data_IF_451337612178
#
_entry.id   IF_451337612178
#
_cell.length_a   1.000
_cell.length_b   1.000
_cell.length_c   1.000
_cell.angle_alpha   90.00
_cell.angle_beta   90.00
_cell.angle_gamma   90.00
#
_symmetry.space_group_name_H-M   'P 1'
#
loop_
_entity.id
_entity.type
_entity.pdbx_description
1 polymer ?
#
# COMPACT_ATOMS: atom_id res chain seq x y z
N UNK A 1 17.10 9.64 -1.35
CA UNK A 1 17.22 8.77 -1.00
C UNK A 1 16.61 7.30 -1.75
N UNK A 2 15.46 7.52 -1.77
CA UNK A 2 14.69 6.51 -2.99
C UNK A 2 14.87 5.63 -4.06
N UNK A 3 15.35 7.18 -4.69
CA UNK A 3 15.89 7.14 -6.39
C UNK A 3 17.16 6.41 -6.89
N UNK A 4 18.28 6.36 -5.39
CA UNK A 4 19.28 5.54 -5.61
C UNK A 4 19.17 4.35 -5.09
N UNK A 5 18.39 3.78 -4.48
CA UNK A 5 17.76 2.48 -3.97
C UNK A 5 17.02 1.83 -5.09
N UNK A 6 16.11 2.17 -6.21
CA UNK A 6 15.88 2.07 -7.26
C UNK A 6 16.66 2.08 -8.54
N UNK A 7 17.71 2.63 -8.67
CA UNK A 7 18.61 2.89 -9.46
C UNK A 7 19.85 1.58 -9.20
N UNK A 8 19.81 1.24 -8.11
CA UNK A 8 20.70 0.03 -7.51
C UNK A 8 19.78 -0.95 -8.08
N UNK A 9 18.54 -1.21 -7.92
CA UNK A 9 17.56 -2.15 -8.10
C UNK A 9 17.30 -2.46 -9.82
N UNK A 10 17.50 -1.88 -10.22
CA UNK A 10 17.00 -1.77 -11.79
C UNK A 10 18.49 -2.17 -12.48
N UNK A 11 20.23 -1.63 -11.90
CA UNK A 11 21.22 -2.23 -12.11
C UNK A 11 21.21 -3.85 -12.00
N UNK A 12 20.91 -4.30 -10.58
CA UNK A 12 21.03 -5.75 -10.42
C UNK A 12 20.16 -6.57 -11.41
N UNK A 13 18.94 -5.92 -11.67
CA UNK A 13 18.08 -6.92 -12.67
C UNK A 13 18.57 -6.65 -14.16
N UNK A 14 19.56 -5.58 -14.73
CA UNK A 14 20.31 -5.73 -15.52
C UNK A 14 21.75 -6.38 -15.99
N UNK A 15 21.99 -7.10 -14.77
CA UNK A 15 23.13 -8.17 -14.94
C UNK A 15 22.45 -9.10 -13.94
N UNK A 16 22.59 -10.48 -15.45
CA UNK A 16 22.31 -11.40 -14.80
C UNK A 16 23.03 -11.85 -14.07
N UNK A 17 24.42 -11.94 -13.83
CA UNK A 17 25.42 -12.47 -13.59
C UNK A 17 25.68 -12.06 -11.93
N UNK A 18 24.66 -11.01 -11.28
CA UNK A 18 24.93 -11.08 -10.16
C UNK A 18 23.60 -11.40 -9.68
N UNK A 19 22.60 -12.16 -10.26
CA UNK A 19 21.35 -12.67 -10.12
C UNK A 19 22.09 -14.09 -8.97
N UNK A 20 23.01 -14.33 -9.73
CA UNK A 20 23.53 -15.63 -9.31
C UNK A 20 24.22 -15.68 -7.95
N UNK A 21 24.63 -14.96 -7.64
CA UNK A 21 25.58 -14.69 -6.31
C UNK A 21 24.47 -13.99 -5.63
N UNK A 22 23.24 -13.64 -5.37
CA UNK A 22 22.98 -13.01 -4.15
C UNK A 22 21.50 -14.28 -4.22
N UNK A 23 21.64 -15.05 -5.24
CA UNK A 23 20.49 -16.03 -4.92
C UNK A 23 21.64 -17.38 -4.37
N UNK A 24 23.03 -17.49 -4.62
CA UNK A 24 24.37 -18.71 -3.75
C UNK A 24 23.74 -17.91 -2.39
N UNK A 25 23.81 -17.11 -2.40
CA UNK A 25 24.57 -16.51 -0.74
C UNK A 25 22.58 -17.08 -0.09
N UNK A 26 21.59 -16.69 -0.88
CA UNK A 26 20.37 -16.96 0.02
C UNK A 26 20.44 -18.57 0.27
N UNK A 27 21.36 -19.34 -0.84
CA UNK A 27 20.87 -20.86 -0.61
C UNK A 27 22.30 -21.44 0.46
N UNK A 28 23.32 -20.64 0.92
CA UNK A 28 24.32 -21.74 1.77
C UNK A 28 23.86 -21.38 3.09
N UNK A 29 22.65 -20.69 3.58
CA UNK A 29 22.35 -20.39 4.56
C UNK A 29 21.43 -21.80 5.10
N UNK A 30 20.69 -22.31 4.19
CA UNK A 30 19.98 -23.64 5.06
C UNK A 30 20.51 -25.22 4.32
N UNK A 31 21.39 -25.85 5.33
CA UNK A 31 21.89 -27.04 5.00
C UNK A 31 21.58 -27.91 6.36
N UNK A 32 20.76 -29.21 6.36
CA UNK A 32 20.54 -29.75 7.75
C UNK A 32 18.60 -29.68 7.44
N UNK A 33 18.11 -30.84 7.62
CA UNK A 33 16.40 -31.26 7.46
C UNK A 33 15.63 -30.41 8.14
N UNK A 34 16.22 -29.52 8.89
CA UNK A 34 15.23 -28.39 9.71
C UNK A 34 14.76 -26.81 8.85
N UNK A 35 15.71 -27.08 7.83
CA UNK A 35 15.66 -25.84 7.38
C UNK A 35 14.35 -25.84 6.36
N UNK A 36 13.50 -26.68 5.84
CA UNK A 36 12.46 -26.22 4.63
C UNK A 36 11.30 -25.64 5.65
N UNK A 37 10.79 -26.01 7.01
CA UNK A 37 10.29 -26.17 7.74
C UNK A 37 10.37 -24.17 8.59
N UNK A 38 11.80 -24.00 8.60
CA UNK A 38 12.41 -22.85 8.48
C UNK A 38 12.36 -21.73 7.53
N UNK A 39 12.36 -22.14 6.70
CA UNK A 39 11.84 -21.36 5.08
C UNK A 39 10.67 -21.48 5.12
N UNK A 40 10.49 -21.80 5.44
CA UNK A 40 8.49 -22.01 5.55
C UNK A 40 7.34 -20.89 6.26
N UNK A 41 8.60 -20.88 7.06
CA UNK A 41 7.72 -20.28 8.49
C UNK A 41 8.17 -18.65 8.02
N UNK A 42 9.52 -18.43 7.70
CA UNK A 42 10.13 -17.06 7.19
C UNK A 42 9.10 -16.63 5.77
N UNK A 43 8.80 -17.45 5.21
CA UNK A 43 8.17 -17.27 4.14
C UNK A 43 6.52 -16.66 4.12
N UNK A 44 6.15 -17.97 5.13
CA UNK A 44 4.49 -17.05 5.72
C UNK A 44 4.95 -15.56 6.49
N UNK A 45 6.19 -15.59 6.63
CA UNK A 45 6.29 -14.35 8.18
C UNK A 45 6.13 -13.87 6.90
N UNK A 46 7.24 -13.72 6.17
CA UNK A 46 7.05 -12.26 4.82
C UNK A 46 6.27 -12.28 4.16
N UNK A 47 4.93 -13.24 3.83
CA UNK A 47 4.08 -12.91 3.29
C UNK A 47 2.85 -12.11 4.20
N UNK A 48 2.87 -12.20 5.41
CA UNK A 48 1.91 -11.75 6.26
C UNK A 48 2.71 -10.33 6.22
N UNK A 49 3.90 -10.00 6.62
CA UNK A 49 4.12 -8.52 6.29
C UNK A 49 3.93 -8.03 5.15
N UNK A 50 3.85 -8.59 3.88
CA UNK A 50 3.54 -8.12 2.51
C UNK A 50 2.21 -8.30 2.87
N UNK A 51 1.52 -8.54 3.38
CA UNK A 51 -0.10 -8.27 3.82
C UNK A 51 -0.57 -7.13 4.31
N UNK A 52 -0.05 -7.15 5.62
CA UNK A 52 -0.03 -6.15 6.37
C UNK A 52 0.43 -4.30 5.58
N UNK A 53 1.56 -4.39 4.86
CA UNK A 53 2.19 -3.50 4.29
C UNK A 53 1.16 -3.09 3.18
N UNK A 54 0.56 -3.78 2.14
CA UNK A 54 -0.58 -3.92 1.30
C UNK A 54 -1.46 -3.10 2.03
N UNK A 55 -1.39 -3.76 3.06
CA UNK A 55 -3.20 -3.00 3.91
C UNK A 55 -3.05 -1.91 4.02
N UNK A 56 -2.03 -1.42 5.09
CA UNK A 56 -1.80 0.05 5.15
C UNK A 56 -1.50 0.51 4.02
N UNK A 57 -0.87 0.56 2.53
CA UNK A 57 -0.97 0.95 1.71
C UNK A 57 -2.28 1.79 0.79
N UNK A 58 -3.17 0.59 1.52
CA UNK A 58 -4.61 0.89 0.64
C UNK A 58 -5.55 1.96 1.94
N UNK A 59 -4.90 2.00 3.30
CA UNK A 59 -5.68 2.85 4.35
C UNK A 59 -4.86 3.82 3.79
N UNK A 60 -3.80 4.45 3.40
CA UNK A 60 -2.83 5.66 3.47
C UNK A 60 -3.58 6.90 1.82
N UNK A 61 -3.78 5.85 1.09
CA UNK A 61 -4.34 5.95 -0.61
C UNK A 61 -5.38 6.73 -0.28
N UNK A 62 -6.56 5.71 0.27
CA UNK A 62 -7.94 5.98 0.43
C UNK A 62 -8.08 7.24 1.33
N UNK A 63 -7.12 7.55 2.72
CA UNK A 63 -6.91 8.73 3.06
C UNK A 63 -6.32 10.11 2.67
N UNK A 64 -5.44 9.93 1.33
CA UNK A 64 -5.18 10.62 0.48
C UNK A 64 -5.79 11.25 -0.60
N UNK A 65 -6.72 10.39 -1.28
CA UNK A 65 -8.14 10.71 -2.09
C UNK A 65 -9.09 11.24 -1.53
N UNK A 66 -9.16 11.36 -0.08
CA UNK A 66 -10.49 11.92 0.85
C UNK A 66 -9.96 13.32 0.79
N UNK A 67 -8.50 13.40 1.42
CA UNK A 67 -7.84 14.75 1.51
C UNK A 67 -8.08 15.96 0.23
N UNK A 68 -7.87 14.98 -0.73
CA UNK A 68 -7.55 15.73 -1.85
C UNK A 68 -8.92 15.93 -2.36
N UNK A 69 -10.11 15.35 -2.41
CA UNK A 69 -11.27 15.76 -2.43
C UNK A 69 -11.79 17.26 -1.48
N UNK A 70 -11.22 16.84 -0.17
CA UNK A 70 -11.81 17.96 0.67
C UNK A 70 -11.01 19.57 0.55
N UNK A 71 -9.53 19.34 0.03
CA UNK A 71 -8.94 20.31 -0.74
C UNK A 71 -9.40 21.37 -1.77
N UNK A 72 -9.96 20.35 -2.91
CA UNK A 72 -10.49 20.63 -3.96
C UNK A 72 -11.85 21.03 -3.95
N UNK A 73 -12.45 20.70 -2.82
CA UNK A 73 -14.02 21.18 -2.51
C UNK A 73 -14.04 22.57 -1.90
N UNK A 74 -12.99 22.92 -1.43
CA UNK A 74 -12.69 24.44 -0.43
C UNK A 74 -12.24 25.03 -1.46
N UNK A 75 -11.86 24.78 -2.84
CA UNK A 75 -11.24 25.74 -3.33
C UNK A 75 -11.71 25.98 -4.80
N UNK A 76 -12.65 25.20 -5.15
CA UNK A 76 -13.89 25.43 -5.71
C UNK A 76 -13.53 24.44 -6.89
N UNK A 77 -12.56 23.91 -6.89
CA UNK A 77 -12.04 23.14 -8.14
C UNK A 77 -13.09 21.92 -8.57
N UNK A 78 -13.38 21.71 -10.36
CA UNK A 78 -14.43 21.20 -10.51
C UNK A 78 -13.87 19.01 -10.30
N UNK A 79 -14.72 18.70 -10.14
CA UNK A 79 -14.58 16.90 -9.96
C UNK A 79 -13.57 16.77 -8.93
N UNK A 80 -13.99 17.59 -8.19
CA UNK A 80 -13.47 16.79 -6.57
C UNK A 80 -14.70 15.84 -6.48
N UNK A 81 -15.76 15.79 -6.44
CA UNK A 81 -17.27 14.60 -6.30
C UNK A 81 -16.39 13.15 -6.37
N UNK A 82 -15.74 13.58 -7.55
CA UNK A 82 -15.07 12.28 -8.08
C UNK A 82 -14.21 11.35 -7.99
N UNK A 83 -13.28 12.23 -6.13
CA UNK A 83 -11.85 12.26 -5.96
C UNK A 83 -13.19 11.15 -4.60
N UNK A 84 -14.04 11.94 -4.07
CA UNK A 84 -14.57 11.07 -3.11
C UNK A 84 -15.37 10.51 -2.73
N UNK A 85 -15.72 9.75 -4.22
CA UNK A 85 -16.54 9.02 -4.83
C UNK A 85 -15.44 7.73 -4.81
N UNK A 86 -14.07 7.91 -5.25
CA UNK A 86 -13.03 6.91 -5.55
C UNK A 86 -12.84 6.56 -4.44
N UNK A 87 -12.77 7.41 -3.14
CA UNK A 87 -11.95 7.06 -1.53
C UNK A 87 -13.43 6.44 -0.94
N UNK A 88 -14.51 6.82 -0.98
CA UNK A 88 -15.80 5.67 -0.57
C UNK A 88 -15.64 4.45 -1.68
N UNK A 89 -15.36 4.39 -2.59
CA UNK A 89 -15.38 2.68 -3.17
C UNK A 89 -14.04 1.89 -2.42
N UNK A 90 -13.06 2.65 -2.42
CA UNK A 90 -11.75 2.04 -2.11
C UNK A 90 -12.59 1.76 -0.48
N UNK A 91 -12.18 2.42 0.41
CA UNK A 91 -12.87 2.30 1.53
C UNK A 91 -13.59 0.84 1.77
N UNK A 92 -14.63 0.93 0.51
CA UNK A 92 -15.42 -0.54 0.60
C UNK A 92 -14.57 -1.71 0.50
N UNK A 93 -14.14 -1.51 -0.51
CA UNK A 93 -12.85 -2.81 -1.19
C UNK A 93 -11.95 -3.27 0.61
N UNK A 94 -11.54 -2.20 1.17
CA UNK A 94 -10.71 -2.19 2.47
C UNK A 94 -11.86 -3.23 3.54
N UNK A 95 -13.42 -3.67 3.37
CA UNK A 95 -13.82 -4.24 4.61
C UNK A 95 -14.40 -2.79 5.17
N UNK A 96 -13.71 -1.50 5.48
CA UNK A 96 -14.61 -0.67 6.22
C UNK A 96 -15.88 -0.47 6.39
N UNK A 97 -16.16 -0.29 7.73
CA UNK A 97 -17.90 -0.59 8.37
C UNK A 97 -18.49 0.58 7.60
N UNK A 98 -19.43 0.31 7.25
CA UNK A 98 -20.76 1.24 6.19
C UNK A 98 -20.85 2.60 7.33
N UNK A 99 -20.86 2.28 8.90
CA UNK A 99 -20.98 3.61 9.52
C UNK A 99 -20.03 4.13 9.35
N UNK A 100 -18.42 3.65 9.68
CA UNK A 100 -17.34 4.37 9.59
C UNK A 100 -17.12 5.55 8.33
N UNK A 101 -17.85 4.55 6.89
CA UNK A 101 -17.93 5.02 5.82
C UNK A 101 -19.00 6.45 5.68
N UNK A 102 -20.02 6.48 6.59
CA UNK A 102 -20.65 7.20 6.23
C UNK A 102 -20.20 8.29 7.16
N UNK A 103 -19.44 8.28 8.66
CA UNK A 103 -19.19 8.99 9.26
C UNK A 103 -18.17 9.91 8.87
N UNK A 104 -17.08 9.35 7.85
CA UNK A 104 -16.38 10.23 7.09
C UNK A 104 -16.84 11.14 5.70
N UNK A 105 -17.78 10.31 5.13
CA UNK A 105 -18.26 10.86 4.39
C UNK A 105 -18.91 12.29 5.20
N UNK A 106 -19.62 12.37 5.47
CA UNK A 106 -20.72 13.26 6.85
C UNK A 106 -19.55 14.45 6.89
N UNK A 107 -17.92 14.51 7.36
CA UNK A 107 -17.07 15.05 7.56
C UNK A 107 -16.94 15.66 6.64
N UNK A 108 -17.33 15.77 4.94
CA UNK A 108 -16.11 16.35 4.39
C UNK A 108 -16.96 17.43 4.22
N UNK A 109 -16.25 18.53 3.70
CA UNK A 109 -17.00 20.21 3.17
C UNK A 109 -17.77 20.44 2.89
N UNK A 110 -18.29 19.87 1.76
CA UNK A 110 -19.08 20.11 1.37
C UNK A 110 -19.96 19.99 2.11
N UNK A 111 -20.35 19.19 2.84
CA UNK A 111 -21.86 19.04 3.82
C UNK A 111 -21.67 19.81 5.11
N UNK A 112 -21.30 20.67 5.36
CA UNK A 112 -20.87 21.79 5.77
C UNK A 112 -21.22 23.13 5.12
N UNK A 113 -21.73 22.79 4.13
CA UNK A 113 -22.38 24.47 3.82
C UNK A 113 -23.70 24.22 3.71
N UNK A 114 -24.59 23.03 3.97
CA UNK A 114 -25.58 22.37 4.28
C UNK A 114 -26.39 22.30 5.38
N UNK A 115 -25.78 23.16 7.04
CA UNK A 115 -26.45 23.68 8.15
C UNK A 115 -26.85 25.25 8.57
#
# INVERSE_FOLDING_TARGET
MWEKFEEQRMNDLKNPNKKEEVSKRRKKQGDGETGEALEAVTAAETAEQAIAMRSQIHLLWEKMLFERSQVECKISVSGWEKNLDSAVERFKLADASETDISTVVKNHCSNEAAA
#
